data_IF_866575688613
#
_entry.id   IF_866575688613
#
_cell.length_a   1.000
_cell.length_b   1.000
_cell.length_c   1.000
_cell.angle_alpha   90.00
_cell.angle_beta   90.00
_cell.angle_gamma   90.00
#
_symmetry.space_group_name_H-M   'P 1'
#
loop_
_entity.id
_entity.type
_entity.pdbx_description
1 polymer ?
#
# COMPACT_ATOMS: atom_id res chain seq x y z
N UNK A 1 6.74 23.35 -26.88
CA UNK A 1 6.33 22.35 -27.00
C UNK A 1 4.55 21.93 -27.60
N UNK A 2 4.64 21.06 -28.40
CA UNK A 2 3.15 20.64 -29.18
C UNK A 2 2.32 20.07 -27.72
N UNK A 3 0.77 20.30 -28.43
CA UNK A 3 -0.08 19.94 -27.61
C UNK A 3 -0.38 17.86 -26.92
N UNK A 4 0.71 17.07 -28.43
CA UNK A 4 0.27 15.68 -28.43
C UNK A 4 2.02 15.34 -27.41
N UNK A 5 3.15 16.20 -27.62
CA UNK A 5 4.18 16.50 -26.43
C UNK A 5 3.71 16.67 -24.96
N UNK A 6 2.77 17.85 -24.80
CA UNK A 6 2.70 17.40 -23.38
C UNK A 6 1.65 16.38 -22.67
N UNK A 7 0.70 16.19 -23.70
CA UNK A 7 -0.25 14.83 -23.12
C UNK A 7 0.38 13.70 -23.00
N UNK A 8 1.67 13.33 -23.73
CA UNK A 8 2.41 12.21 -23.53
C UNK A 8 3.87 12.50 -22.02
N UNK A 9 3.83 13.77 -22.02
CA UNK A 9 4.58 14.12 -20.96
C UNK A 9 3.99 14.00 -19.56
N UNK A 10 2.37 13.92 -19.82
CA UNK A 10 1.64 13.90 -18.28
C UNK A 10 1.68 12.33 -18.48
N UNK A 11 1.45 11.66 -19.73
CA UNK A 11 1.32 10.11 -19.31
C UNK A 11 2.83 9.36 -18.68
N UNK A 12 3.79 10.33 -18.88
CA UNK A 12 5.30 10.07 -18.35
C UNK A 12 5.17 10.08 -16.99
N UNK A 13 4.71 10.90 -16.32
CA UNK A 13 4.62 10.51 -14.91
C UNK A 13 3.94 9.87 -13.90
N UNK A 14 2.66 9.65 -14.81
CA UNK A 14 1.37 8.74 -14.57
C UNK A 14 2.02 7.44 -14.20
N UNK A 15 2.62 7.07 -15.24
CA UNK A 15 2.50 5.63 -15.59
C UNK A 15 4.22 4.91 -15.73
N UNK A 16 5.21 5.80 -16.11
CA UNK A 16 6.33 5.16 -16.26
C UNK A 16 7.14 5.14 -14.83
N UNK A 17 8.29 4.65 -15.29
CA UNK A 17 9.42 4.10 -13.72
C UNK A 17 9.80 5.41 -13.48
N UNK A 18 10.31 5.17 -12.29
CA UNK A 18 10.70 6.38 -11.67
C UNK A 18 12.17 7.59 -12.58
N UNK A 19 12.52 6.69 -13.01
CA UNK A 19 14.10 6.59 -14.11
C UNK A 19 13.47 7.46 -14.75
N UNK A 20 12.51 7.02 -15.51
CA UNK A 20 11.37 7.65 -16.87
C UNK A 20 11.32 9.03 -16.89
N UNK A 21 10.66 9.05 -15.55
CA UNK A 21 9.91 10.65 -14.57
C UNK A 21 11.19 11.27 -14.70
N UNK A 22 12.55 10.88 -14.36
CA UNK A 22 13.31 11.87 -13.88
C UNK A 22 14.07 12.36 -14.93
N UNK A 23 14.46 11.85 -16.33
CA UNK A 23 14.41 12.07 -17.50
C UNK A 23 13.83 13.50 -18.36
N UNK A 24 12.68 12.84 -18.08
CA UNK A 24 11.19 13.64 -18.05
C UNK A 24 11.57 15.28 -17.32
N UNK A 25 11.56 15.37 -16.34
CA UNK A 25 11.69 15.89 -15.22
C UNK A 25 13.47 16.91 -15.95
N UNK A 26 14.05 16.17 -16.40
CA UNK A 26 15.17 17.29 -16.70
C UNK A 26 14.95 17.72 -17.79
N UNK A 27 14.40 17.14 -18.85
CA UNK A 27 13.82 17.69 -20.04
C UNK A 27 13.04 19.25 -20.15
N UNK A 28 12.28 18.83 -18.68
CA UNK A 28 11.15 20.40 -18.13
C UNK A 28 12.20 21.66 -17.46
N UNK A 29 12.92 20.90 -16.99
CA UNK A 29 14.16 21.97 -15.91
C UNK A 29 14.81 22.41 -17.68
N UNK A 30 14.95 21.92 -18.24
CA UNK A 30 15.99 22.71 -19.59
C UNK A 30 14.90 23.67 -20.19
N UNK A 31 13.41 22.84 -20.69
CA UNK A 31 12.33 23.92 -21.32
C UNK A 31 12.16 25.00 -20.50
N UNK A 32 12.52 25.11 -19.30
CA UNK A 32 12.21 26.41 -17.96
C UNK A 32 10.55 26.06 -17.68
N UNK A 33 10.01 24.86 -17.63
CA UNK A 33 8.79 24.38 -17.43
C UNK A 33 8.66 23.88 -15.63
N UNK A 34 10.01 23.42 -15.00
CA UNK A 34 10.44 23.01 -13.55
C UNK A 34 11.47 24.12 -13.26
N UNK A 35 11.42 24.67 -12.48
CA UNK A 35 12.17 25.42 -11.25
C UNK A 35 12.55 24.74 -9.95
N UNK A 36 14.07 24.62 -9.47
CA UNK A 36 14.43 24.40 -8.04
C UNK A 36 13.25 24.87 -6.70
N UNK A 37 12.97 24.05 -6.49
CA UNK A 37 11.92 24.66 -5.04
C UNK A 37 13.28 25.01 -3.66
N UNK A 38 13.13 26.30 -3.66
CA UNK A 38 14.87 26.94 -2.67
C UNK A 38 13.31 27.06 -1.51
N UNK A 39 12.21 26.66 -1.36
CA UNK A 39 11.79 27.12 -0.33
C UNK A 39 12.25 25.86 0.58
N UNK A 40 11.71 24.58 -0.06
CA UNK A 40 12.18 23.27 0.50
C UNK A 40 14.00 23.20 0.80
N UNK A 41 14.83 23.83 0.54
CA UNK A 41 16.54 24.29 0.77
C UNK A 41 16.48 25.02 1.69
N UNK A 42 15.59 25.29 2.03
CA UNK A 42 15.69 26.89 3.35
C UNK A 42 15.03 26.24 4.27
N UNK A 43 14.38 25.23 4.80
CA UNK A 43 13.34 24.48 5.43
C UNK A 43 14.40 23.69 5.84
N UNK A 44 15.51 22.61 5.55
CA UNK A 44 16.53 21.64 5.46
C UNK A 44 17.66 22.44 6.20
N UNK A 45 18.53 23.35 5.64
CA UNK A 45 19.27 24.09 6.34
C UNK A 45 18.67 24.84 7.65
N UNK A 46 17.15 24.96 8.08
CA UNK A 46 16.80 25.04 9.33
C UNK A 46 16.69 23.65 10.32
N UNK A 47 16.76 22.41 9.83
CA UNK A 47 16.90 21.55 10.79
C UNK A 47 17.92 21.42 10.99
N UNK A 48 19.00 21.18 10.28
CA UNK A 48 20.18 21.34 10.41
C UNK A 48 21.09 22.36 11.27
N UNK A 49 20.53 23.19 12.02
CA UNK A 49 21.07 24.52 12.82
C UNK A 49 20.07 23.85 14.03
N UNK A 50 19.33 23.02 15.08
CA UNK A 50 18.50 23.62 15.81
C UNK A 50 19.45 22.53 16.90
N UNK A 51 20.37 22.88 16.88
CA UNK A 51 21.52 22.55 18.35
C UNK A 51 21.29 23.98 18.60
N UNK A 52 20.69 24.19 20.22
CA UNK A 52 20.79 25.30 21.26
C UNK A 52 19.52 26.73 20.56
N UNK A 53 18.58 26.44 20.62
CA UNK A 53 18.14 27.62 22.26
C UNK A 53 16.47 26.94 22.48
N UNK A 54 16.68 26.60 23.35
CA UNK A 54 15.23 26.83 24.47
C UNK A 54 14.75 28.03 24.71
N UNK A 55 14.03 28.27 23.78
CA UNK A 55 12.60 28.88 24.38
C UNK A 55 11.20 28.47 24.17
N UNK A 56 10.92 28.51 25.68
CA UNK A 56 9.54 28.23 25.45
C UNK A 56 8.41 29.15 24.95
N UNK A 57 7.62 28.71 23.98
CA UNK A 57 6.73 29.60 23.48
C UNK A 57 5.33 29.07 23.79
N UNK A 58 4.91 29.27 24.41
CA UNK A 58 3.37 28.91 24.77
C UNK A 58 2.56 29.49 23.09
N UNK A 59 2.05 28.75 22.72
CA UNK A 59 0.78 29.35 21.99
C UNK A 59 -0.40 28.43 21.96
N UNK A 60 -1.57 28.75 22.92
CA UNK A 60 -2.94 28.80 22.91
C UNK A 60 -3.61 27.74 21.40
N UNK A 61 -4.45 27.11 21.91
CA UNK A 61 -5.73 26.70 21.16
C UNK A 61 -6.04 27.64 19.95
N UNK A 62 -6.80 27.54 19.02
CA UNK A 62 -7.34 28.05 18.18
C UNK A 62 -7.78 27.28 17.18
N UNK A 63 -8.28 26.43 16.48
CA UNK A 63 -9.58 26.77 15.31
C UNK A 63 -9.08 26.21 13.95
N UNK A 64 -9.39 25.10 13.93
CA UNK A 64 -9.48 24.20 12.47
C UNK A 64 -10.69 25.07 11.86
N UNK A 65 -10.31 25.23 10.76
CA UNK A 65 -11.26 24.38 9.78
C UNK A 65 -10.85 24.36 7.72
N UNK A 66 -10.92 23.22 7.62
CA UNK A 66 -12.27 22.53 6.16
C UNK A 66 -11.87 21.19 5.97
N UNK A 67 -12.58 20.48 6.30
CA UNK A 67 -13.18 19.71 5.72
C UNK A 67 -14.64 19.85 5.43
N UNK A 68 -14.68 20.17 4.40
CA UNK A 68 -16.29 19.93 3.55
C UNK A 68 -16.66 19.05 2.63
N UNK A 69 -17.55 18.09 2.95
CA UNK A 69 -18.01 17.17 2.33
C UNK A 69 -18.02 16.97 0.78
N UNK A 70 -18.21 15.89 0.52
CA UNK A 70 -18.88 15.44 -1.06
C UNK A 70 -19.44 14.00 -0.79
N UNK A 71 -20.68 13.81 -0.46
CA UNK A 71 -21.34 12.75 -0.94
C UNK A 71 -21.56 11.80 -2.07
N UNK A 72 -22.01 11.39 -1.69
CA UNK A 72 -22.02 9.63 -2.44
C UNK A 72 -22.63 9.83 -3.56
N UNK A 73 -22.55 8.77 -4.33
CA UNK A 73 -23.51 7.75 -5.35
C UNK A 73 -22.92 8.03 -6.84
N UNK A 74 -21.73 6.78 -7.08
CA UNK A 74 -22.06 5.61 -8.56
C UNK A 74 -21.25 4.46 -8.15
N UNK A 75 -21.77 3.51 -7.86
CA UNK A 75 -21.52 2.15 -7.67
C UNK A 75 -21.77 1.98 -9.28
N UNK A 76 -20.57 1.97 -10.29
CA UNK A 76 -20.63 0.86 -11.50
C UNK A 76 -19.86 -0.14 -11.34
N UNK A 77 -20.24 -1.31 -11.29
CA UNK A 77 -19.64 -2.26 -11.21
C UNK A 77 -18.76 -2.86 -12.71
N UNK A 78 -17.25 -2.39 -12.52
CA UNK A 78 -16.74 -3.29 -14.02
C UNK A 78 -15.43 -4.12 -13.32
N UNK A 79 -16.09 -5.34 -13.74
CA UNK A 79 -15.25 -7.12 -13.72
C UNK A 79 -13.48 -7.02 -13.90
N UNK A 80 -13.31 -7.56 -12.52
CA UNK A 80 -12.12 -8.02 -12.32
C UNK A 80 -11.49 -8.24 -13.90
N UNK A 81 -10.17 -7.95 -13.74
CA UNK A 81 -9.09 -8.61 -15.04
C UNK A 81 -7.95 -8.84 -14.13
N UNK A 82 -7.83 -9.93 -13.78
CA UNK A 82 -6.60 -10.41 -12.57
C UNK A 82 -5.84 -10.67 -14.29
N UNK A 83 -4.86 -9.71 -14.21
CA UNK A 83 -3.44 -9.92 -15.10
C UNK A 83 -2.46 -10.60 -14.15
N UNK A 84 -2.55 -12.02 -14.56
CA UNK A 84 -1.32 -12.87 -14.22
C UNK A 84 -0.01 -12.23 -14.79
N UNK A 85 0.90 -11.44 -14.61
CA UNK A 85 2.29 -11.03 -15.20
C UNK A 85 3.15 -11.16 -14.59
N UNK A 86 3.99 -12.21 -15.47
CA UNK A 86 4.67 -12.75 -14.79
C UNK A 86 5.88 -11.15 -14.47
N UNK A 87 6.82 -11.60 -13.12
CA UNK A 87 7.74 -10.54 -12.93
C UNK A 87 9.04 -10.71 -14.33
N UNK A 88 9.15 -9.86 -14.63
CA UNK A 88 10.31 -9.30 -15.30
C UNK A 88 11.10 -9.38 -14.60
N UNK A 89 12.48 -9.95 -14.46
CA UNK A 89 13.97 -10.07 -14.14
C UNK A 89 14.46 -9.11 -15.31
N UNK A 90 14.14 -7.72 -14.82
CA UNK A 90 14.94 -6.80 -15.27
C UNK A 90 16.07 -6.57 -14.21
N UNK A 91 17.46 -5.68 -14.31
CA UNK A 91 18.52 -5.77 -13.85
C UNK A 91 18.09 -4.15 -13.27
N UNK A 92 17.45 -4.24 -11.95
CA UNK A 92 17.23 -2.96 -11.29
C UNK A 92 18.10 -1.57 -11.03
N UNK A 93 17.67 -0.40 -11.58
CA UNK A 93 18.71 0.44 -11.27
C UNK A 93 18.13 1.42 -9.51
N UNK A 94 18.96 0.81 -8.67
CA UNK A 94 18.77 1.36 -7.12
C UNK A 94 18.45 2.78 -6.94
N UNK A 95 19.31 3.69 -8.10
CA UNK A 95 19.28 4.75 -8.11
C UNK A 95 17.96 5.79 -8.49
N UNK A 96 16.82 4.93 -8.85
CA UNK A 96 15.60 5.86 -10.22
C UNK A 96 14.42 4.92 -9.45
N UNK A 97 14.45 4.84 -8.29
CA UNK A 97 13.27 3.64 -7.95
C UNK A 97 12.86 4.81 -6.80
N UNK A 98 11.04 4.88 -6.38
CA UNK A 98 10.33 5.14 -5.17
C UNK A 98 10.97 4.36 -4.30
N UNK A 99 11.37 4.39 -3.13
CA UNK A 99 11.58 3.74 -1.98
C UNK A 99 10.70 4.06 -0.92
N UNK A 100 10.10 3.17 -0.53
CA UNK A 100 9.59 3.25 1.11
C UNK A 100 10.56 2.69 2.00
N UNK A 101 10.81 3.98 2.96
CA UNK A 101 11.55 3.55 4.06
C UNK A 101 11.10 2.48 5.12
N UNK A 102 11.83 1.39 6.01
CA UNK A 102 11.27 0.89 7.02
C UNK A 102 12.29 1.25 8.11
N UNK A 103 11.84 2.10 9.11
CA UNK A 103 12.47 2.23 10.43
C UNK A 103 11.76 1.84 11.49
N UNK A 104 12.65 0.87 12.33
CA UNK A 104 12.47 0.09 13.32
C UNK A 104 13.28 0.00 14.86
N UNK A 105 13.71 1.62 14.61
CA UNK A 105 14.31 1.95 16.10
C UNK A 105 13.28 1.73 17.26
N UNK A 106 13.11 1.58 18.89
CA UNK A 106 13.05 1.65 19.73
C UNK A 106 11.41 0.37 19.68
N UNK A 107 11.66 -0.95 18.90
CA UNK A 107 10.80 -1.75 19.03
C UNK A 107 9.18 -1.48 18.70
N UNK A 108 9.80 -0.20 18.17
CA UNK A 108 8.06 -0.03 16.97
C UNK A 108 8.17 -0.34 15.74
N UNK A 109 7.61 -0.15 14.55
CA UNK A 109 8.25 -0.10 12.74
C UNK A 109 7.34 1.23 12.16
N UNK A 110 7.74 1.72 11.85
CA UNK A 110 7.43 3.11 10.81
C UNK A 110 7.72 2.73 9.31
N UNK A 111 7.23 3.17 8.19
CA UNK A 111 7.20 3.32 7.00
C UNK A 111 6.94 4.89 6.67
N UNK A 112 8.19 5.11 5.70
CA UNK A 112 8.18 6.85 5.40
C UNK A 112 8.42 6.52 3.62
N UNK A 113 7.81 7.46 3.13
CA UNK A 113 8.07 7.57 1.80
C UNK A 113 9.73 8.42 1.55
N UNK A 114 10.51 8.08 1.14
CA UNK A 114 11.80 8.65 0.71
C UNK A 114 11.71 8.92 -1.12
N UNK A 115 11.77 10.25 -1.01
CA UNK A 115 11.76 11.31 -1.83
C UNK A 115 13.02 11.08 -2.51
N UNK A 116 13.45 10.81 -4.14
CA UNK A 116 14.46 11.02 -4.55
C UNK A 116 14.60 12.52 -4.75
N UNK A 117 16.22 13.19 -4.75
CA UNK A 117 16.39 14.24 -4.86
C UNK A 117 16.30 15.44 -6.20
N UNK A 118 15.59 14.81 -6.85
CA UNK A 118 15.57 14.92 -8.51
C UNK A 118 13.50 15.60 -8.40
N UNK A 119 12.62 14.95 -7.58
CA UNK A 119 11.30 15.38 -7.06
C UNK A 119 11.36 16.48 -6.29
N UNK A 120 12.63 17.91 -6.13
CA UNK A 120 12.62 18.75 -5.54
C UNK A 120 12.34 20.05 -6.58
N UNK A 121 11.29 19.78 -7.35
CA UNK A 121 11.27 21.03 -8.42
C UNK A 121 9.90 21.50 -7.93
N UNK A 122 9.14 23.05 -8.17
CA UNK A 122 8.37 23.35 -8.59
C UNK A 122 7.71 23.70 -9.86
N UNK A 123 6.38 24.00 -10.41
CA UNK A 123 6.15 24.03 -11.58
C UNK A 123 6.01 26.04 -12.02
N UNK A 124 7.12 26.26 -12.89
CA UNK A 124 7.25 27.95 -12.63
C UNK A 124 6.18 27.95 -13.98
N UNK A 125 5.78 27.13 -14.89
CA UNK A 125 4.45 27.17 -15.93
C UNK A 125 2.98 26.69 -15.66
N UNK A 126 2.30 26.99 -16.34
CA UNK A 126 1.04 25.94 -16.19
C UNK A 126 1.15 24.29 -16.49
N UNK A 127 1.97 24.30 -17.28
CA UNK A 127 1.82 22.97 -17.71
C UNK A 127 2.84 21.91 -16.93
N UNK A 128 4.40 22.94 -16.45
CA UNK A 128 4.40 21.75 -15.30
C UNK A 128 4.28 22.34 -14.15
N UNK A 129 3.07 23.28 -13.54
CA UNK A 129 2.22 22.75 -12.47
C UNK A 129 1.72 21.95 -12.46
N UNK A 130 0.64 21.34 -13.70
CA UNK A 130 0.13 20.09 -14.08
C UNK A 130 0.72 18.81 -13.84
N UNK A 131 2.11 19.11 -14.21
CA UNK A 131 3.06 17.70 -14.40
C UNK A 131 3.53 17.49 -13.10
N UNK A 132 3.66 18.86 -12.04
CA UNK A 132 4.29 18.53 -10.70
C UNK A 132 2.71 18.48 -9.81
N UNK A 133 1.38 18.34 -10.14
CA UNK A 133 0.32 18.01 -9.82
C UNK A 133 0.04 16.69 -9.96
N UNK A 134 0.41 16.14 -11.02
CA UNK A 134 0.24 14.54 -10.88
C UNK A 134 1.35 13.61 -10.06
N UNK A 135 2.79 14.37 -10.33
CA UNK A 135 4.05 13.46 -9.47
C UNK A 135 3.33 13.47 -7.92
N UNK A 136 2.99 14.93 -7.78
CA UNK A 136 2.04 15.05 -5.98
C UNK A 136 1.48 13.90 -5.91
N UNK A 137 0.17 13.52 -6.83
CA UNK A 137 -0.87 12.47 -6.61
C UNK A 137 -0.09 10.87 -6.40
N UNK A 138 0.95 10.62 -7.14
CA UNK A 138 1.36 9.74 -7.36
C UNK A 138 2.17 9.48 -5.56
N UNK A 139 3.00 10.62 -5.44
CA UNK A 139 3.64 10.36 -3.86
C UNK A 139 2.39 10.10 -2.89
N UNK A 140 1.46 11.06 -2.88
CA UNK A 140 0.22 10.90 -1.77
C UNK A 140 0.23 9.60 -1.94
N UNK A 141 0.09 9.08 -2.77
CA UNK A 141 -0.43 7.32 -3.04
C UNK A 141 0.79 6.56 -2.22
N UNK A 142 1.36 7.16 -2.31
CA UNK A 142 3.06 6.04 -1.79
C UNK A 142 2.41 7.00 -0.19
N UNK A 143 2.51 7.61 0.19
CA UNK A 143 2.29 8.43 1.46
C UNK A 143 0.99 7.80 2.36
N UNK A 144 -0.35 7.34 1.45
CA UNK A 144 -1.06 7.22 1.92
C UNK A 144 -0.53 5.08 2.26
N UNK A 145 -0.01 4.58 1.34
CA UNK A 145 0.52 3.23 1.37
C UNK A 145 1.21 2.73 2.96
N UNK A 146 2.23 3.93 2.50
CA UNK A 146 3.50 3.62 4.11
C UNK A 146 2.90 3.90 5.46
N UNK A 147 1.68 4.71 5.73
CA UNK A 147 1.01 5.29 6.69
C UNK A 147 0.23 4.16 7.08
N UNK A 148 -0.35 3.30 5.48
CA UNK A 148 -1.15 1.89 5.79
C UNK A 148 -0.51 0.92 6.39
N UNK A 149 1.26 0.79 6.09
CA UNK A 149 1.86 -0.24 6.31
C UNK A 149 2.56 -0.15 8.06
N UNK A 150 2.08 1.04 8.28
CA UNK A 150 2.98 1.63 10.58
C UNK A 150 2.30 1.23 10.90
N UNK A 151 0.22 1.30 10.41
CA UNK A 151 -0.79 1.48 11.34
C UNK A 151 -1.42 0.18 11.07
N UNK A 152 -1.55 -0.42 10.25
CA UNK A 152 -1.85 -1.96 9.87
C UNK A 152 -1.05 -3.07 9.27
N UNK A 153 -0.07 -2.54 9.09
CA UNK A 153 1.38 -4.14 8.89
C UNK A 153 2.40 -3.79 10.03
N UNK A 154 2.67 -3.63 10.78
CA UNK A 154 3.77 -3.44 11.66
C UNK A 154 4.64 -4.79 12.19
N UNK A 155 3.75 -5.63 12.30
CA UNK A 155 4.68 -6.92 12.48
C UNK A 155 5.31 -7.43 11.48
N UNK A 156 4.69 -7.33 10.19
CA UNK A 156 5.56 -7.83 8.99
C UNK A 156 6.70 -6.89 8.83
N UNK A 157 6.47 -5.10 9.11
CA UNK A 157 7.53 -4.18 8.96
C UNK A 157 8.68 -4.78 9.95
N UNK A 158 8.57 -5.32 11.00
CA UNK A 158 9.52 -5.82 12.09
C UNK A 158 10.04 -6.81 11.64
N UNK A 159 9.58 -8.00 11.05
CA UNK A 159 10.07 -8.78 10.44
C UNK A 159 10.93 -9.14 9.24
N UNK A 160 10.03 -8.15 8.25
CA UNK A 160 10.06 -8.86 6.40
C UNK A 160 9.66 -10.11 6.72
N UNK A 161 9.12 -10.71 7.58
CA UNK A 161 8.53 -12.03 6.81
C UNK A 161 6.87 -11.97 6.55
N UNK A 162 6.05 -12.73 5.53
CA UNK A 162 5.20 -12.32 4.72
C UNK A 162 4.29 -13.02 5.97
N UNK A 163 4.93 -14.04 6.55
CA UNK A 163 3.51 -14.63 7.53
C UNK A 163 3.42 -13.39 8.59
N UNK A 164 4.05 -12.59 8.87
CA UNK A 164 3.41 -11.60 9.84
C UNK A 164 2.50 -10.37 9.39
N UNK A 165 1.95 -10.60 7.98
CA UNK A 165 1.16 -9.33 7.30
C UNK A 165 -0.03 -9.39 7.88
N UNK A 166 -0.50 -9.91 9.20
CA UNK A 166 -1.63 -10.01 9.87
C UNK A 166 -2.50 -9.43 10.55
N UNK A 167 -1.89 -8.05 11.03
CA UNK A 167 -2.52 -7.17 12.22
C UNK A 167 -3.89 -7.27 12.34
N UNK A 168 -4.47 -6.77 10.96
CA UNK A 168 -5.99 -5.80 11.28
C UNK A 168 -6.99 -6.98 10.49
N UNK A 169 -6.47 -8.49 10.02
CA UNK A 169 -7.34 -9.38 8.98
C UNK A 169 -8.77 -9.18 9.70
N UNK A 170 -8.95 -9.11 10.89
CA UNK A 170 -10.39 -9.39 11.36
C UNK A 170 -11.41 -8.12 11.10
N UNK A 171 -10.70 -7.06 11.24
CA UNK A 171 -12.03 -5.94 10.70
C UNK A 171 -12.02 -5.74 8.95
N UNK A 172 -11.22 -6.35 8.27
CA UNK A 172 -10.83 -6.16 6.96
C UNK A 172 -12.09 -7.52 6.16
N UNK A 173 -12.24 -8.52 6.82
CA UNK A 173 -12.85 -9.77 6.42
C UNK A 173 -14.13 -8.54 6.87
N UNK A 174 -14.34 -8.48 8.32
CA UNK A 174 -15.90 -7.52 8.56
C UNK A 174 -16.18 -6.78 7.76
N UNK A 175 -15.27 -5.61 7.04
CA UNK A 175 -15.71 -4.52 6.27
C UNK A 175 -15.75 -4.96 4.96
N UNK A 176 -15.97 -6.21 4.32
CA UNK A 176 -15.54 -6.95 3.05
C UNK A 176 -14.65 -6.23 2.39
N UNK A 177 -13.58 -6.25 2.55
CA UNK A 177 -12.55 -5.52 2.28
C UNK A 177 -10.90 -6.69 2.63
N UNK A 178 -10.28 -6.91 1.71
CA UNK A 178 -8.82 -7.59 2.01
C UNK A 178 -7.64 -6.80 1.57
N UNK A 179 -6.66 -6.01 2.23
CA UNK A 179 -5.69 -5.06 1.62
C UNK A 179 -4.45 -5.98 1.28
N UNK A 180 -4.85 -7.22 0.71
CA UNK A 180 -3.45 -7.98 0.35
C UNK A 180 -4.26 -8.32 -0.79
N UNK A 181 -4.91 -7.74 -1.71
CA UNK A 181 -4.68 -7.67 -3.28
C UNK A 181 -5.13 -5.89 -3.32
N UNK A 182 -4.45 -5.81 -4.61
CA UNK A 182 -3.76 -4.41 -4.96
C UNK A 182 -5.29 -3.72 -5.38
N UNK A 183 -6.15 -4.17 -5.85
CA UNK A 183 -7.33 -3.62 -5.94
C UNK A 183 -8.05 -3.13 -4.65
N UNK A 184 -7.96 -4.36 -4.02
CA UNK A 184 -8.67 -4.39 -2.56
C UNK A 184 -7.81 -3.00 -1.55
N UNK A 185 -6.47 -2.89 -1.42
CA UNK A 185 -5.83 -1.64 -1.33
C UNK A 185 -6.49 -0.42 -1.33
N UNK A 186 -6.54 -0.04 -2.71
CA UNK A 186 -7.19 0.98 -3.60
C UNK A 186 -8.32 1.19 -3.15
N UNK A 187 -9.23 0.50 -2.80
CA UNK A 187 -10.56 0.80 -2.67
C UNK A 187 -10.63 0.91 -1.01
N UNK A 188 -9.99 0.31 -0.24
CA UNK A 188 -10.01 0.54 1.57
C UNK A 188 -9.18 2.06 1.96
N UNK A 189 -8.16 2.30 1.25
CA UNK A 189 -7.79 3.82 1.19
C UNK A 189 -8.26 4.63 0.51
N UNK A 190 -8.96 4.44 -0.75
CA UNK A 190 -9.91 5.77 -1.21
C UNK A 190 -9.07 6.22 -1.99
N UNK A 191 -8.09 5.45 -2.73
CA UNK A 191 -7.20 5.94 -3.67
C UNK A 191 -7.58 6.44 -4.88
N UNK A 192 -9.09 5.48 -4.97
CA UNK A 192 -9.55 6.16 -6.31
C UNK A 192 -9.91 7.76 -6.30
N UNK A 193 -9.87 8.63 -5.42
CA UNK A 193 -10.09 9.94 -5.61
C UNK A 193 -9.38 10.65 -5.74
N UNK A 194 -8.08 10.11 -5.91
CA UNK A 194 -6.36 10.15 -6.34
C UNK A 194 -6.32 9.54 -7.42
N UNK A 195 -6.94 9.07 -8.54
CA UNK A 195 -6.74 8.95 -9.42
C UNK A 195 -7.09 7.37 -10.43
N UNK A 196 -7.14 6.76 -11.17
CA UNK A 196 -7.60 5.66 -12.25
C UNK A 196 -6.72 4.39 -10.81
N UNK A 197 -7.63 3.50 -10.79
CA UNK A 197 -6.57 2.18 -10.54
C UNK A 197 -5.75 1.59 -11.24
N UNK A 198 -5.67 2.22 -12.52
CA UNK A 198 -4.45 1.43 -13.47
C UNK A 198 -2.89 2.60 -13.31
N UNK A 199 -3.26 3.60 -12.96
CA UNK A 199 -2.16 4.67 -12.69
C UNK A 199 -1.45 4.21 -10.82
N UNK A 200 -2.43 4.15 -10.43
CA UNK A 200 -2.58 3.98 -8.51
C UNK A 200 -1.57 2.37 -8.87
N UNK A 201 -2.03 1.79 -9.43
CA UNK A 201 -1.30 0.29 -9.70
C UNK A 201 0.11 0.53 -10.03
N UNK A 202 0.09 1.36 -11.18
CA UNK A 202 1.73 1.49 -11.83
C UNK A 202 2.44 2.61 -10.55
N UNK A 203 2.08 3.22 -10.28
CA UNK A 203 2.84 3.83 -8.79
C UNK A 203 3.49 2.94 -8.04
N UNK A 204 2.69 1.85 -7.50
CA UNK A 204 3.46 0.79 -6.64
C UNK A 204 4.19 -0.21 -7.60
N UNK A 205 3.86 -0.66 -8.34
CA UNK A 205 4.50 -2.22 -9.72
C UNK A 205 6.16 -1.26 -9.76
N UNK A 206 6.28 -0.20 -9.19
CA UNK A 206 8.12 0.17 -9.41
C UNK A 206 8.72 0.72 -8.12
N UNK A 207 7.97 0.29 -7.01
CA UNK A 207 8.37 1.06 -5.77
C UNK A 207 8.83 -0.04 -4.37
N UNK A 208 10.17 -0.19 -4.14
CA UNK A 208 10.49 -0.75 -3.05
C UNK A 208 10.46 -0.31 -1.60
N UNK A 209 10.24 -1.61 -1.02
CA UNK A 209 10.37 -1.09 0.68
C UNK A 209 11.99 -1.81 0.98
N UNK A 210 11.92 -1.16 1.36
CA UNK A 210 13.83 -1.31 2.33
C UNK A 210 13.89 -0.88 3.65
N UNK A 211 14.70 -1.91 4.31
CA UNK A 211 15.03 -2.26 5.44
C UNK A 211 16.39 -1.38 6.22
N UNK A 212 16.67 -1.26 7.65
CA UNK A 212 17.98 -0.83 7.78
C UNK A 212 19.13 -1.41 7.96
N UNK A 213 19.10 -2.82 7.67
CA UNK A 213 19.87 -3.66 6.67
C UNK A 213 20.66 -3.41 5.69
N UNK A 214 19.64 -2.59 4.13
CA UNK A 214 19.90 -2.47 3.58
C UNK A 214 19.29 -3.72 2.70
N UNK A 215 18.39 -4.70 3.33
CA UNK A 215 17.18 -5.17 2.55
C UNK A 215 16.09 -5.12 2.16
N UNK A 216 15.82 -5.61 0.70
CA UNK A 216 14.63 -4.69 0.28
C UNK A 216 13.72 -5.68 0.01
N UNK A 217 12.31 -5.46 -0.57
CA UNK A 217 11.45 -6.31 -0.70
C UNK A 217 10.80 -5.72 -1.90
N UNK A 218 10.41 -5.53 -3.52
CA UNK A 218 9.11 -4.93 -4.07
C UNK A 218 7.94 -4.87 -3.23
N UNK A 219 7.09 -3.87 -3.76
CA UNK A 219 6.11 -3.27 -2.68
C UNK A 219 4.94 -4.56 -3.58
N UNK A 220 4.72 -4.94 -4.60
CA UNK A 220 3.97 -5.62 -5.10
C UNK A 220 3.75 -7.02 -4.20
N UNK A 221 5.20 -7.30 -3.94
CA UNK A 221 5.40 -8.62 -3.39
C UNK A 221 4.33 -8.67 -1.86
N UNK A 222 3.86 -7.39 -1.48
CA UNK A 222 2.43 -7.45 -0.40
C UNK A 222 0.98 -8.02 -1.11
N UNK A 223 1.24 -8.15 -2.58
CA UNK A 223 -0.28 -8.45 -2.85
C UNK A 223 0.24 -9.93 -3.89
N UNK A 224 1.20 -10.29 -3.63
CA UNK A 224 1.76 -11.97 -3.98
C UNK A 224 0.79 -12.95 -3.76
N UNK A 225 0.44 -13.94 -3.86
CA UNK A 225 -0.06 -14.70 -3.63
C UNK A 225 0.41 -15.54 -2.45
N UNK A 226 1.91 -15.52 -1.52
CA UNK A 226 1.92 -15.78 -0.84
C UNK A 226 1.88 -14.91 0.53
N UNK A 227 2.22 -13.74 0.53
CA UNK A 227 1.34 -13.01 1.00
C UNK A 227 -0.41 -12.44 1.73
N UNK A 228 -1.25 -13.53 0.18
CA UNK A 228 -2.78 -13.40 0.55
C UNK A 228 -2.67 -15.10 1.25
N UNK A 229 -1.95 -15.85 1.38
CA UNK A 229 -2.06 -17.08 2.04
C UNK A 229 -1.87 -16.99 3.45
N UNK A 230 -0.86 -15.89 4.05
CA UNK A 230 -0.19 -15.84 4.88
C UNK A 230 -1.33 -14.95 6.05
N UNK A 231 -2.07 -13.81 5.47
CA UNK A 231 -2.69 -13.11 5.67
C UNK A 231 -4.04 -13.66 5.64
N UNK A 232 -4.59 -14.82 5.18
CA UNK A 232 -5.83 -15.74 5.20
C UNK A 232 -5.35 -16.44 6.60
N UNK A 233 -4.32 -17.23 6.48
CA UNK A 233 -4.04 -18.24 7.75
C UNK A 233 -4.15 -17.40 8.81
N UNK A 234 -3.44 -15.94 9.46
CA UNK A 234 -3.45 -15.08 10.38
C UNK A 234 -5.09 -14.01 10.60
N UNK A 235 -5.73 -14.44 9.57
CA UNK A 235 -7.40 -14.19 9.73
C UNK A 235 -7.62 -15.18 10.74
N UNK A 236 -7.52 -16.59 10.23
CA UNK A 236 -8.63 -17.51 10.62
C UNK A 236 -8.16 -17.65 12.19
N UNK A 237 -6.64 -17.39 12.53
CA UNK A 237 -6.24 -17.92 14.00
C UNK A 237 -6.55 -16.80 14.45
N UNK A 238 -6.86 -15.15 13.92
CA UNK A 238 -7.22 -14.47 14.81
C UNK A 238 -8.30 -14.50 15.49
N UNK A 239 -9.65 -14.92 14.69
CA UNK A 239 -11.16 -15.13 14.67
C UNK A 239 -11.09 -16.37 15.49
N UNK A 240 -10.84 -17.42 15.05
CA UNK A 240 -10.51 -18.48 15.65
C UNK A 240 -10.88 -18.81 17.36
N UNK A 241 -9.68 -17.95 17.38
CA UNK A 241 -9.34 -18.27 18.81
C UNK A 241 -10.60 -16.81 19.64
N UNK A 242 -11.17 -16.12 19.02
CA UNK A 242 -11.94 -15.30 19.43
C UNK A 242 -13.52 -15.98 19.64
N UNK A 243 -13.27 -17.11 18.87
CA UNK A 243 -14.54 -18.07 19.01
C UNK A 243 -14.49 -19.20 19.89
N UNK A 244 -13.48 -19.21 20.96
CA UNK A 244 -13.00 -20.27 21.11
C UNK A 244 -12.51 -21.25 21.08
N UNK A 245 -12.29 -21.44 19.46
CA UNK A 245 -11.45 -22.26 19.08
C UNK A 245 -10.02 -22.61 18.84
N UNK A 246 -9.10 -23.64 19.22
CA UNK A 246 -8.31 -23.58 19.02
C UNK A 246 -7.47 -23.83 17.67
N UNK A 247 -6.63 -23.73 17.01
CA UNK A 247 -6.20 -23.95 15.92
C UNK A 247 -6.30 -25.24 15.35
N UNK A 248 -5.62 -26.37 16.58
CA UNK A 248 -5.99 -27.65 16.19
C UNK A 248 -7.04 -28.49 15.78
N UNK A 249 -8.10 -27.95 16.63
CA UNK A 249 -9.24 -27.83 16.67
C UNK A 249 -9.75 -27.68 15.12
N UNK A 250 -9.76 -26.23 14.55
CA UNK A 250 -9.73 -25.66 13.14
C UNK A 250 -8.85 -26.42 12.26
N UNK A 251 -8.35 -27.14 12.29
CA UNK A 251 -7.72 -27.91 11.34
C UNK A 251 -7.95 -29.01 11.17
N UNK A 252 -8.29 -29.97 12.26
CA UNK A 252 -8.88 -31.04 12.13
C UNK A 252 -10.61 -31.28 11.82
N UNK A 253 -10.81 -30.36 12.10
CA UNK A 253 -12.52 -30.04 11.20
C UNK A 253 -12.71 -29.27 10.19
N UNK A 254 -11.62 -28.56 9.51
CA UNK A 254 -11.49 -27.69 8.64
C UNK A 254 -10.63 -27.99 7.47
N UNK A 255 -9.60 -28.89 7.61
CA UNK A 255 -8.73 -28.72 6.47
C UNK A 255 -9.40 -28.67 5.14
N UNK A 256 -10.17 -29.66 4.96
CA UNK A 256 -10.72 -30.19 3.77
C UNK A 256 -11.96 -28.95 3.34
N UNK A 257 -11.78 -28.32 3.62
CA UNK A 257 -13.08 -27.07 3.31
C UNK A 257 -12.54 -27.20 1.95
N UNK A 258 -13.45 -27.47 0.84
CA UNK A 258 -13.58 -26.78 -0.17
C UNK A 258 -14.16 -25.40 -0.62
N UNK A 259 -13.70 -24.49 -0.85
CA UNK A 259 -14.29 -23.51 -1.75
C UNK A 259 -15.02 -23.86 -2.81
N UNK A 260 -16.43 -23.73 -3.09
CA UNK A 260 -16.96 -23.94 -4.46
C UNK A 260 -16.61 -22.52 -5.16
N UNK A 261 -16.55 -22.64 -6.09
CA UNK A 261 -16.06 -21.73 -7.24
C UNK A 261 -17.23 -21.07 -8.08
N UNK A 262 -18.15 -21.42 -7.86
CA UNK A 262 -19.29 -21.15 -8.44
C UNK A 262 -19.82 -19.63 -7.33
N UNK A 263 -19.95 -19.86 -6.16
CA UNK A 263 -20.07 -18.90 -4.74
C UNK A 263 -19.22 -17.67 -4.31
N UNK A 264 -17.83 -17.73 -5.33
CA UNK A 264 -16.95 -17.16 -4.84
C UNK A 264 -16.96 -15.36 -5.05
N UNK A 265 -17.74 -15.14 -6.03
CA UNK A 265 -18.58 -13.77 -5.66
C UNK A 265 -19.29 -13.44 -4.96
N UNK A 266 -20.36 -14.19 -4.23
CA UNK A 266 -21.27 -13.96 -3.91
C UNK A 266 -20.56 -13.82 -1.89
N UNK A 267 -19.69 -14.78 -1.69
CA UNK A 267 -19.08 -14.64 -0.44
C UNK A 267 -18.50 -13.79 -0.17
N UNK A 268 -17.67 -12.71 -1.58
CA UNK A 268 -17.28 -11.40 -0.89
C UNK A 268 -17.78 -10.56 -0.52
N UNK A 269 -19.35 -10.86 -0.96
CA UNK A 269 -20.07 -9.63 -0.79
C UNK A 269 -20.67 -9.51 0.85
N UNK A 270 -21.28 -10.95 0.76
CA UNK A 270 -22.08 -11.61 2.12
C UNK A 270 -21.62 -11.23 3.43
N UNK A 271 -22.46 -10.54 4.40
CA UNK A 271 -22.49 -9.69 5.61
C UNK A 271 -21.56 -10.79 6.38
N UNK A 272 -20.68 -10.21 7.47
CA UNK A 272 -19.80 -11.07 8.56
C UNK A 272 -20.68 -11.79 9.72
N UNK A 273 -22.25 -10.87 9.78
CA UNK A 273 -23.06 -11.16 10.93
C UNK A 273 -23.38 -12.37 11.04
N UNK A 274 -23.31 -13.08 12.22
CA UNK A 274 -23.55 -14.69 12.33
C UNK A 274 -23.16 -15.23 11.38
N UNK A 275 -21.84 -15.14 10.53
CA UNK A 275 -20.95 -16.30 9.81
C UNK A 275 -20.71 -17.45 10.82
N UNK A 276 -20.50 -18.75 11.00
CA UNK A 276 -20.15 -19.03 11.57
C UNK A 276 -18.68 -19.82 10.99
N UNK A 277 -17.93 -20.61 11.61
CA UNK A 277 -16.64 -20.50 11.45
C UNK A 277 -16.08 -21.40 9.89
N UNK A 278 -17.09 -21.97 9.19
CA UNK A 278 -16.75 -22.65 7.94
C UNK A 278 -17.08 -21.62 6.86
N UNK A 279 -17.83 -21.00 7.05
CA UNK A 279 -18.57 -19.88 6.35
C UNK A 279 -17.53 -18.55 6.04
N UNK A 280 -17.29 -18.48 7.66
CA UNK A 280 -15.63 -17.24 7.59
C UNK A 280 -14.65 -17.84 7.24
N UNK A 281 -14.17 -19.23 6.86
CA UNK A 281 -12.81 -19.64 6.21
C UNK A 281 -13.24 -19.21 4.65
N UNK A 282 -14.29 -19.91 4.41
CA UNK A 282 -14.61 -19.79 2.84
C UNK A 282 -14.81 -18.31 2.33
N UNK A 283 -14.80 -16.98 3.10
CA UNK A 283 -15.08 -15.84 2.81
C UNK A 283 -13.73 -14.92 2.80
N UNK A 284 -12.32 -15.51 3.73
CA UNK A 284 -11.44 -15.39 3.98
C UNK A 284 -10.66 -15.52 2.62
N UNK A 285 -10.72 -16.57 2.57
CA UNK A 285 -10.39 -17.34 0.91
C UNK A 285 -10.92 -16.47 -0.20
N UNK A 286 -12.29 -16.18 -0.32
CA UNK A 286 -12.61 -15.39 -1.55
C UNK A 286 -12.22 -14.16 -1.25
N UNK A 287 -12.18 -13.19 -0.23
CA UNK A 287 -11.54 -11.88 -0.60
C UNK A 287 -10.09 -11.63 -0.85
N UNK A 288 -9.48 -12.72 -0.33
CA UNK A 288 -7.95 -12.85 -0.51
C UNK A 288 -7.74 -13.64 -1.86
N UNK A 289 -8.26 -14.37 -2.34
CA UNK A 289 -8.02 -14.84 -4.03
C UNK A 289 -7.41 -15.97 -3.67
N UNK A 290 -7.11 -17.14 -2.53
CA UNK A 290 -6.79 -18.29 -1.77
C UNK A 290 -7.70 -19.14 -1.91
N UNK A 291 -7.08 -20.39 -1.60
CA UNK A 291 -7.91 -21.85 -1.62
C UNK A 291 -7.27 -22.15 0.28
N UNK A 292 -8.23 -23.07 0.94
CA UNK A 292 -7.52 -22.89 2.16
C UNK A 292 -6.70 -24.08 2.46
N UNK A 293 -6.68 -24.90 1.64
CA UNK A 293 -6.54 -26.42 1.55
C UNK A 293 -4.97 -26.21 1.38
N UNK A 294 -4.17 -25.23 0.28
CA UNK A 294 -3.30 -24.82 0.17
C UNK A 294 -3.08 -23.52 1.05
N UNK A 295 -3.76 -22.98 1.35
CA UNK A 295 -3.21 -22.30 2.94
C UNK A 295 -2.70 -23.13 4.61
N UNK A 296 -3.37 -24.22 4.30
CA UNK A 296 -3.48 -25.32 5.52
C UNK A 296 -1.85 -25.92 4.83
N UNK A 297 -1.88 -26.49 3.65
CA UNK A 297 -0.88 -26.71 3.51
C UNK A 297 0.54 -25.97 3.54
N UNK A 298 0.56 -24.90 3.51
CA UNK A 298 1.95 -23.90 3.31
C UNK A 298 2.01 -23.48 4.63
N UNK A 299 0.98 -22.99 5.31
CA UNK A 299 1.61 -22.46 6.70
C UNK A 299 0.67 -22.90 7.86
N UNK A 300 0.28 -24.72 7.92
CA UNK A 300 -0.15 -25.22 9.01
C UNK A 300 0.83 -25.28 10.24
N UNK A 301 2.40 -25.61 10.27
CA UNK A 301 2.99 -25.26 11.43
C UNK A 301 2.84 -24.01 11.76
N UNK A 302 3.01 -22.77 10.82
CA UNK A 302 3.03 -21.26 11.66
C UNK A 302 1.51 -21.31 12.68
N UNK A 303 0.59 -21.84 11.80
CA UNK A 303 -0.81 -21.68 12.45
C UNK A 303 -0.84 -22.29 13.76
N UNK A 304 -0.40 -23.25 13.97
CA UNK A 304 -0.28 -24.24 15.38
C UNK A 304 1.04 -23.52 16.22
N UNK A 305 1.59 -22.49 16.12
CA UNK A 305 2.49 -21.90 17.13
C UNK A 305 1.38 -21.16 17.45
N UNK A 306 1.89 -21.50 19.31
CA UNK A 306 0.96 -19.77 19.75
C UNK A 306 1.84 -18.67 19.80
N UNK A 307 0.93 -17.30 19.58
CA UNK A 307 2.25 -16.31 19.68
C UNK A 307 2.45 -15.90 20.64
N UNK A 308 4.24 -15.81 20.61
CA UNK A 308 5.05 -15.12 21.32
C UNK A 308 4.56 -14.07 21.93
#
# INVERSE_FOLDING_TARGET
>A
MTAAARAAMLETVRRASPAEIEEAAACLVAEGHLVPDTAFEEANELEDNKDDDRMDQELTEEDDPFLDGWDDDRRESLDGQSREGESSEGEFDERSSFRLLVDTEDGDAECSVEYPAWVRWRGATPFGRDWMANLERRLNVLGAVAGWLTDQRRYFLKSADPRDLGSDADNEVRSNYASVTQGGLIDHLRLTDMGEKSIISSALDGTQLEWPDGSSLPLDFLFSREARMAWTANAIKKLSAQAGWTMQQVLERYSKTAIPKSREKEWRTKSTEGLDLEDFIIKANALADTKWTEVVKTHKSHMLDQPR
#
